data_IF_544759319679
#
_entry.id   IF_544759319679
#
_cell.length_a   1.000
_cell.length_b   1.000
_cell.length_c   1.000
_cell.angle_alpha   90.00
_cell.angle_beta   90.00
_cell.angle_gamma   90.00
#
_symmetry.space_group_name_H-M   'P 1'
#
loop_
_entity.id
_entity.type
_entity.pdbx_description
1 polymer ?
#
# COMPACT_ATOMS: atom_id res chain seq x y z
N UNK A 1 -17.38 7.73 9.13
CA UNK A 1 -16.61 6.62 8.87
C UNK A 1 -15.17 6.62 7.93
N UNK A 2 -14.40 6.88 8.59
CA UNK A 2 -12.90 7.29 7.76
C UNK A 2 -12.48 5.78 6.77
N UNK A 3 -12.87 5.43 5.86
CA UNK A 3 -12.52 4.42 5.05
C UNK A 3 -10.74 5.02 4.29
N UNK A 4 -9.78 4.02 5.18
CA UNK A 4 -8.43 4.31 5.32
C UNK A 4 -7.68 3.27 4.28
N UNK A 5 -7.29 3.68 3.36
CA UNK A 5 -6.51 2.35 2.37
C UNK A 5 -4.70 2.26 2.97
N UNK A 6 -4.00 1.41 3.25
CA UNK A 6 -3.07 1.19 3.03
C UNK A 6 -2.33 0.41 2.05
N UNK A 7 -1.00 1.75 1.31
CA UNK A 7 -1.25 0.96 -0.07
C UNK A 7 0.51 0.86 -0.02
N UNK A 8 1.21 0.21 -1.15
CA UNK A 8 2.53 0.26 -1.94
C UNK A 8 2.71 0.28 -3.13
N UNK A 9 3.81 1.37 -3.21
CA UNK A 9 3.88 1.51 -4.56
C UNK A 9 6.11 1.51 -5.06
N UNK A 10 5.98 0.94 -5.94
CA UNK A 10 7.50 1.70 -6.08
C UNK A 10 7.60 2.59 -7.18
N UNK A 11 8.65 3.57 -6.57
CA UNK A 11 8.84 4.32 -6.99
C UNK A 11 10.62 4.79 -7.36
N UNK A 12 10.61 4.26 -8.55
CA UNK A 12 12.33 4.18 -9.05
C UNK A 12 13.07 3.46 -8.41
N UNK A 13 12.49 2.13 -7.84
CA UNK A 13 13.44 1.18 -7.62
C UNK A 13 13.01 1.30 -5.89
N UNK A 14 12.28 2.22 -5.72
CA UNK A 14 12.02 2.35 -3.48
C UNK A 14 10.49 2.03 -3.46
N UNK A 15 10.48 0.98 -2.74
CA UNK A 15 8.95 0.57 -2.24
C UNK A 15 8.77 1.89 -1.23
N UNK A 16 7.51 2.65 -1.41
CA UNK A 16 6.80 3.43 -0.49
C UNK A 16 5.62 2.80 -0.25
N UNK A 17 5.89 3.18 1.43
CA UNK A 17 4.35 2.78 1.88
C UNK A 17 3.98 4.00 2.89
N UNK A 18 2.78 3.73 2.64
CA UNK A 18 1.87 5.04 3.02
C UNK A 18 0.24 4.58 3.23
N UNK A 19 -0.38 5.53 3.53
CA UNK A 19 -2.00 5.16 3.83
C UNK A 19 -2.76 6.76 3.51
N UNK A 20 -4.23 6.54 2.52
CA UNK A 20 -4.42 7.61 2.21
C UNK A 20 -5.94 7.07 1.96
N UNK A 21 -6.78 8.38 2.20
CA UNK A 21 -8.52 7.50 1.68
C UNK A 21 -8.75 7.85 0.48
N UNK A 22 -7.90 8.25 -0.36
CA UNK A 22 -8.26 8.73 -1.78
C UNK A 22 -7.25 7.95 -2.37
N UNK A 23 -7.14 6.76 -3.33
CA UNK A 23 -6.29 6.15 -4.21
C UNK A 23 -5.63 6.56 -4.99
N UNK A 24 -6.69 7.26 -5.99
CA UNK A 24 -6.66 8.29 -7.08
C UNK A 24 -6.14 9.03 -7.75
N UNK A 25 -6.36 9.51 -6.79
CA UNK A 25 -6.14 11.24 -6.48
C UNK A 25 -4.24 11.21 -6.46
N UNK A 26 -3.95 9.88 -4.95
CA UNK A 26 -2.59 9.68 -4.66
C UNK A 26 -1.94 9.43 -5.89
N UNK A 27 -2.67 8.20 -6.51
CA UNK A 27 -1.81 7.67 -7.76
C UNK A 27 -1.77 8.86 -8.67
N UNK A 28 -2.06 9.64 -9.20
CA UNK A 28 -1.96 10.43 -10.19
C UNK A 28 -0.96 11.70 -9.69
N UNK A 29 -1.16 12.21 -8.54
CA UNK A 29 0.10 12.49 -7.75
C UNK A 29 1.95 11.96 -8.05
N UNK A 30 1.59 10.53 -7.58
CA UNK A 30 2.89 10.04 -8.30
C UNK A 30 3.10 9.58 -9.63
N UNK A 31 2.26 10.09 -10.84
CA UNK A 31 2.45 10.56 -12.24
C UNK A 31 1.84 9.31 -12.89
N UNK A 32 1.23 8.89 -12.05
CA UNK A 32 0.14 7.71 -12.52
C UNK A 32 0.46 6.40 -12.12
N UNK A 33 1.42 6.09 -11.15
CA UNK A 33 1.83 4.96 -11.09
C UNK A 33 1.00 3.42 -10.66
N UNK A 34 0.56 2.75 -10.72
CA UNK A 34 -0.21 1.74 -9.77
C UNK A 34 0.49 1.13 -8.38
N UNK A 35 -0.88 1.41 -7.66
CA UNK A 35 -0.07 0.67 -6.45
C UNK A 35 -0.09 -1.09 -6.52
N UNK A 36 1.20 -1.35 -6.29
CA UNK A 36 1.68 -2.94 -6.20
C UNK A 36 1.00 -3.61 -5.60
N UNK A 37 0.71 -3.10 -4.32
CA UNK A 37 -0.53 -3.75 -3.20
C UNK A 37 -1.20 -2.86 -2.64
N UNK A 38 -2.53 -2.54 -2.25
CA UNK A 38 -3.28 -1.65 -1.57
C UNK A 38 -4.14 -3.07 -0.89
N UNK A 39 -4.48 -2.00 0.80
CA UNK A 39 -5.58 -2.73 1.24
C UNK A 39 -6.42 -1.93 2.20
N UNK A 40 -7.80 -2.37 2.02
CA UNK A 40 -8.62 -1.36 3.09
C UNK A 40 -10.25 -1.95 2.32
N UNK A 41 -11.28 -1.03 2.39
CA UNK A 41 -11.18 -0.11 3.64
C UNK A 41 -11.16 -0.28 4.89
N UNK A 42 -10.20 0.34 5.46
CA UNK A 42 -10.12 0.10 7.17
C UNK A 42 -10.03 1.29 8.22
N UNK A 43 -10.22 0.99 9.10
CA UNK A 43 -10.36 2.31 10.05
C UNK A 43 -8.95 2.88 10.27
N UNK A 44 -9.25 4.37 10.40
CA UNK A 44 -7.31 5.46 10.39
C UNK A 44 -6.40 4.36 11.41
N UNK A 45 -6.77 3.64 12.53
CA UNK A 45 -6.08 3.14 13.53
C UNK A 45 -5.29 1.58 13.14
N UNK A 46 -6.52 0.98 12.47
CA UNK A 46 -5.40 0.08 11.61
C UNK A 46 -4.80 0.27 10.66
N UNK A 47 -4.97 1.05 9.32
CA UNK A 47 -4.00 1.99 8.69
C UNK A 47 -3.18 2.19 9.06
N UNK A 48 -2.48 3.22 10.47
CA UNK A 48 -1.82 3.60 10.74
C UNK A 48 -0.67 2.09 11.30
N UNK A 49 -1.15 0.95 12.00
CA UNK A 49 -0.69 -0.16 12.76
C UNK A 49 -0.42 -0.71 11.39
N UNK A 50 -1.07 -0.82 9.89
CA UNK A 50 -0.27 -1.81 9.01
C UNK A 50 0.74 -0.61 8.31
N UNK A 51 0.87 0.59 8.02
CA UNK A 51 1.57 1.55 7.92
C UNK A 51 2.98 1.00 8.61
N UNK A 52 3.43 1.29 9.68
CA UNK A 52 4.22 0.57 11.02
C UNK A 52 4.40 -0.35 10.38
N UNK A 53 3.80 -1.41 10.43
CA UNK A 53 4.28 -2.84 10.28
C UNK A 53 4.92 -3.20 8.72
N UNK A 54 4.58 -2.25 7.45
CA UNK A 54 4.40 -2.44 6.25
C UNK A 54 6.40 -1.93 5.96
N UNK A 55 6.54 -0.48 6.93
CA UNK A 55 7.32 0.67 7.30
C UNK A 55 8.53 -0.08 7.25
N UNK A 56 8.63 -1.25 8.62
CA UNK A 56 9.57 -2.46 9.16
C UNK A 56 9.96 -3.16 8.61
N UNK A 57 9.01 -3.65 7.55
CA UNK A 57 9.45 -5.03 6.51
C UNK A 57 10.83 -4.74 5.45
N UNK A 58 11.73 -5.46 5.68
CA UNK A 58 12.27 -5.78 4.63
C UNK A 58 11.91 -6.05 3.44
N UNK A 59 12.57 -5.27 2.14
CA UNK A 59 11.96 -5.18 0.96
C UNK A 59 11.52 -6.55 0.35
N UNK A 60 12.75 -7.60 0.50
CA UNK A 60 12.25 -8.96 0.35
C UNK A 60 10.44 -9.46 0.70
N UNK A 61 10.44 -9.13 2.03
CA UNK A 61 8.99 -9.38 2.84
C UNK A 61 7.29 -8.53 2.14
N UNK A 62 8.36 -7.53 1.71
CA UNK A 62 7.48 -6.72 0.70
C UNK A 62 6.68 -7.30 -0.56
N UNK A 63 7.73 -7.68 -1.37
CA UNK A 63 7.99 -8.22 -2.60
C UNK A 63 6.98 -9.43 -2.34
N UNK A 64 6.89 -10.04 -1.20
CA UNK A 64 6.74 -11.27 -1.02
C UNK A 64 5.16 -11.35 -0.90
N UNK A 65 4.59 -10.34 0.21
CA UNK A 65 3.60 -10.12 0.50
C UNK A 65 2.61 -9.38 -0.80
N UNK A 66 3.25 -8.23 -2.05
CA UNK A 66 2.64 -8.17 -2.73
C UNK A 66 2.38 -9.27 -4.06
N UNK A 67 3.33 -10.32 -3.85
CA UNK A 67 3.11 -11.48 -5.10
C UNK A 67 1.98 -12.51 -4.42
N UNK A 68 2.13 -12.58 -3.17
CA UNK A 68 0.44 -13.54 -2.46
C UNK A 68 -0.38 -12.83 -2.49
N UNK A 69 -0.62 -11.58 -2.66
CA UNK A 69 -1.75 -10.66 -2.48
C UNK A 69 -2.19 -10.54 -3.75
N UNK A 70 -1.45 -10.30 -4.89
CA UNK A 70 -1.77 -10.45 -6.09
C UNK A 70 -2.27 -11.87 -6.58
N UNK A 71 -1.67 -12.84 -6.32
CA UNK A 71 -1.96 -14.13 -6.43
C UNK A 71 -3.52 -14.80 -5.75
N UNK A 72 -4.06 -14.27 -5.00
CA UNK A 72 -5.23 -14.05 -4.47
C UNK A 72 -6.26 -13.90 -5.25
N UNK A 73 -6.70 -12.78 -6.44
CA UNK A 73 -7.22 -12.35 -7.33
C UNK A 73 -7.66 -12.89 -8.56
N UNK A 74 -7.15 -13.94 -8.27
CA UNK A 74 -7.52 -15.12 -9.98
C UNK A 74 -8.57 -15.66 -9.71
#
# INVERSE_FOLDING_TARGET
>A
MDNWYAYIIDKKGKLYVGITTDMENRMLQHGGIKPLYYEGPMPKAEALKRERNLKGWSRKKKLSLISEASSQQE
#
